data_IF_218902241777
#
_entry.id   IF_218902241777
#
_cell.length_a   1.000
_cell.length_b   1.000
_cell.length_c   1.000
_cell.angle_alpha   90.00
_cell.angle_beta   90.00
_cell.angle_gamma   90.00
#
_symmetry.space_group_name_H-M   'P 1'
#
loop_
_entity.id
_entity.type
_entity.pdbx_description
1 polymer ?
#
# COMPACT_ATOMS: atom_id res chain seq x y z
N UNK A 1 17.32 2.72 11.25
CA UNK A 1 16.25 3.31 11.34
C UNK A 1 15.26 2.05 11.72
N UNK A 2 14.92 2.02 13.08
CA UNK A 2 14.35 0.49 13.71
C UNK A 2 13.29 0.23 13.77
N UNK A 3 11.98 -0.62 13.08
CA UNK A 3 10.93 -0.46 12.81
C UNK A 3 9.85 -0.79 14.53
N UNK A 4 9.03 -0.17 14.90
CA UNK A 4 8.45 -0.24 15.92
C UNK A 4 7.65 -1.36 16.13
N UNK A 5 7.42 -2.47 15.14
CA UNK A 5 6.99 -4.00 15.45
C UNK A 5 7.61 -4.47 14.35
N UNK A 6 8.33 -5.34 14.56
CA UNK A 6 8.81 -6.50 13.72
C UNK A 6 8.37 -7.95 14.61
N UNK A 7 8.13 -9.36 13.59
CA UNK A 7 8.04 -10.03 13.83
C UNK A 7 8.84 -10.89 14.62
N UNK A 8 8.82 -10.87 16.20
CA UNK A 8 9.59 -11.68 17.25
C UNK A 8 9.40 -13.24 16.93
N UNK A 9 9.26 -13.76 16.04
CA UNK A 9 9.57 -15.24 15.93
C UNK A 9 8.58 -16.05 16.79
N UNK A 10 7.63 -15.99 17.72
CA UNK A 10 6.60 -16.33 18.71
C UNK A 10 5.71 -17.30 18.24
N UNK A 11 5.32 -17.33 16.80
CA UNK A 11 4.55 -18.24 16.22
C UNK A 11 2.96 -17.62 16.60
N UNK A 12 2.90 -16.58 17.01
CA UNK A 12 0.97 -16.29 17.32
C UNK A 12 2.11 -14.60 17.00
N UNK A 13 0.63 -14.57 16.58
CA UNK A 13 -0.19 -12.79 16.39
C UNK A 13 -1.26 -12.40 17.24
N UNK A 14 -1.11 -11.29 18.11
CA UNK A 14 -2.46 -11.00 18.95
C UNK A 14 -3.23 -9.60 17.38
N UNK A 15 -4.81 -10.12 17.08
CA UNK A 15 -5.34 -9.38 16.30
C UNK A 15 -6.28 -8.59 17.32
N UNK A 16 -6.48 -7.60 17.07
CA UNK A 16 -7.54 -6.66 17.91
C UNK A 16 -8.68 -6.63 16.96
N UNK A 17 -9.75 -7.37 17.28
CA UNK A 17 -10.90 -7.73 16.65
C UNK A 17 -12.02 -6.86 17.23
N UNK A 18 -12.33 -5.57 16.25
CA UNK A 18 -13.33 -4.93 16.86
C UNK A 18 -14.51 -4.94 16.77
N UNK A 19 -15.29 -5.63 17.34
CA UNK A 19 -16.73 -5.76 17.97
C UNK A 19 -17.19 -4.67 18.53
N UNK A 20 -18.63 -4.15 17.94
CA UNK A 20 -19.19 -3.00 18.62
C UNK A 20 -19.16 -2.76 19.79
N UNK A 21 -18.92 -3.12 20.91
CA UNK A 21 -19.12 -2.74 22.30
C UNK A 21 -17.68 -3.08 23.02
N UNK A 22 -16.53 -4.15 22.51
CA UNK A 22 -15.21 -4.53 23.10
C UNK A 22 -14.46 -4.78 22.32
N UNK A 23 -13.30 -4.48 23.06
CA UNK A 23 -12.29 -4.35 21.84
C UNK A 23 -11.43 -5.69 23.00
N UNK A 24 -11.67 -7.32 21.77
CA UNK A 24 -11.09 -8.25 22.35
C UNK A 24 -10.19 -8.43 21.66
N UNK A 25 -8.91 -9.18 21.93
CA UNK A 25 -7.57 -9.30 21.69
C UNK A 25 -7.71 -10.78 21.33
N UNK A 26 -7.51 -11.12 20.43
CA UNK A 26 -7.69 -12.56 19.99
C UNK A 26 -6.51 -12.89 19.67
N UNK A 27 -5.78 -14.12 20.40
CA UNK A 27 -4.23 -14.98 19.73
C UNK A 27 -4.47 -15.74 18.36
N UNK A 28 -4.21 -15.18 17.32
CA UNK A 28 -4.02 -16.14 15.72
C UNK A 28 -2.70 -16.59 16.01
N UNK A 29 -2.82 -17.84 15.92
CA UNK A 29 -1.25 -19.09 15.73
C UNK A 29 -1.17 -19.00 14.51
N UNK A 30 0.37 -18.61 13.82
CA UNK A 30 0.63 -18.28 12.85
C UNK A 30 0.77 -19.92 12.24
N UNK A 31 0.51 -20.66 11.17
CA UNK A 31 1.10 -21.38 9.99
C UNK A 31 2.83 -21.10 9.75
N UNK A 32 3.64 -22.11 9.59
CA UNK A 32 4.70 -22.12 9.05
C UNK A 32 4.72 -21.35 7.54
N UNK A 33 3.92 -21.46 7.16
CA UNK A 33 3.71 -20.21 5.89
C UNK A 33 3.56 -18.79 6.35
N UNK A 34 2.84 -18.45 6.92
CA UNK A 34 2.62 -16.91 7.40
C UNK A 34 3.73 -16.82 8.27
N UNK A 35 4.91 -17.58 8.91
CA UNK A 35 5.66 -17.30 9.74
C UNK A 35 7.34 -17.03 8.49
N UNK A 36 7.01 -17.62 7.77
CA UNK A 36 8.31 -17.36 6.79
C UNK A 36 7.27 -16.16 5.75
N UNK A 37 6.13 -15.75 5.87
CA UNK A 37 5.59 -14.72 5.04
C UNK A 37 6.08 -13.74 5.78
N UNK A 38 6.10 -13.64 7.02
CA UNK A 38 6.16 -12.32 7.94
C UNK A 38 7.47 -11.90 7.99
N UNK A 39 8.33 -13.16 8.34
CA UNK A 39 9.88 -12.53 8.40
C UNK A 39 10.23 -12.53 6.91
N UNK A 40 9.84 -12.32 5.59
CA UNK A 40 10.21 -12.39 4.19
C UNK A 40 9.30 -10.66 4.11
N UNK A 41 8.27 -10.14 4.86
CA UNK A 41 7.66 -8.82 5.15
C UNK A 41 8.53 -7.74 5.53
N UNK A 42 9.50 -8.46 6.67
CA UNK A 42 10.29 -7.73 7.43
C UNK A 42 11.28 -7.47 6.90
N UNK A 43 11.77 -8.18 6.51
CA UNK A 43 13.21 -8.06 5.48
C UNK A 43 12.78 -7.34 4.39
N UNK A 44 11.48 -7.43 3.56
CA UNK A 44 11.23 -6.34 2.52
C UNK A 44 10.87 -4.81 2.89
N UNK A 45 10.41 -4.60 4.44
CA UNK A 45 10.64 -3.16 5.08
C UNK A 45 12.37 -2.66 4.99
N UNK A 46 13.17 -3.41 5.08
CA UNK A 46 14.57 -3.06 5.62
C UNK A 46 14.80 -2.79 3.78
N UNK A 47 15.02 -3.30 3.07
CA UNK A 47 15.47 -3.12 1.89
C UNK A 47 14.50 -1.83 1.16
N UNK A 48 13.43 -2.06 1.38
CA UNK A 48 12.57 -0.73 1.34
C UNK A 48 13.14 0.70 1.39
N UNK A 49 13.53 0.34 2.98
CA UNK A 49 14.17 1.96 3.60
C UNK A 49 15.17 2.02 3.07
N UNK A 50 15.58 1.44 2.83
CA UNK A 50 17.13 1.24 2.38
C UNK A 50 17.58 1.64 0.72
N UNK A 51 16.66 2.27 -0.11
CA UNK A 51 16.73 2.45 -1.23
C UNK A 51 16.60 3.69 -1.26
N UNK A 52 17.34 4.48 -2.03
CA UNK A 52 17.39 6.24 -2.30
C UNK A 52 17.18 6.52 -3.58
N UNK A 53 16.55 7.79 -3.48
CA UNK A 53 16.41 8.45 -4.91
C UNK A 53 17.83 9.33 -5.26
N UNK A 54 18.28 8.90 -6.33
CA UNK A 54 18.94 9.50 -7.02
C UNK A 54 18.92 10.76 -8.20
N UNK A 55 19.34 11.63 -8.16
CA UNK A 55 18.97 12.68 -9.19
C UNK A 55 19.86 12.42 -9.90
N UNK A 56 20.25 12.00 -11.22
CA UNK A 56 21.10 12.18 -12.40
C UNK A 56 21.16 13.61 -12.72
N UNK A 57 22.09 14.48 -13.76
CA UNK A 57 22.69 15.34 -14.51
C UNK A 57 21.29 15.48 -15.36
N UNK A 58 21.27 14.68 -15.90
CA UNK A 58 19.48 14.81 -16.66
C UNK A 58 18.57 15.04 -16.34
N UNK A 59 18.33 15.50 -15.11
CA UNK A 59 17.02 15.68 -14.09
C UNK A 59 15.92 14.26 -13.96
N UNK A 60 16.44 13.11 -14.34
CA UNK A 60 15.89 11.72 -14.34
C UNK A 60 16.39 11.59 -13.27
N UNK A 61 15.23 10.80 -12.28
CA UNK A 61 15.22 9.99 -11.01
C UNK A 61 15.46 8.83 -11.30
N UNK A 62 16.62 8.24 -10.20
CA UNK A 62 16.90 6.86 -10.35
C UNK A 62 16.64 6.07 -9.24
N UNK A 63 15.94 5.11 -8.45
CA UNK A 63 16.57 4.72 -7.16
C UNK A 63 17.28 3.27 -7.14
N UNK A 64 18.63 3.50 -6.53
CA UNK A 64 19.60 2.36 -5.98
C UNK A 64 19.80 2.36 -4.51
N UNK A 65 20.11 1.46 -4.66
CA UNK A 65 20.97 0.80 -3.15
C UNK A 65 22.36 2.63 -3.01
N UNK A 66 22.56 3.05 -2.01
CA UNK A 66 23.72 3.82 -2.15
C UNK A 66 25.19 2.71 -1.72
N UNK A 67 25.90 3.31 -2.43
CA UNK A 67 27.47 2.26 -2.58
C UNK A 67 27.62 1.53 -1.48
N UNK A 68 27.72 2.18 -0.39
CA UNK A 68 27.96 1.48 0.55
C UNK A 68 27.63 0.32 1.04
N UNK A 69 26.06 0.21 0.45
CA UNK A 69 25.14 -1.38 0.77
C UNK A 69 24.97 -1.91 -0.48
N UNK A 70 25.60 -1.04 -1.23
CA UNK A 70 25.52 -2.06 -2.72
C UNK A 70 27.06 -3.43 -2.18
N UNK A 71 26.37 -4.32 -3.00
CA UNK A 71 26.59 -5.78 -2.44
C UNK A 71 26.53 -6.50 -1.22
N UNK A 72 26.00 -5.81 -0.32
CA UNK A 72 25.28 -5.78 0.98
C UNK A 72 23.99 -6.57 1.83
N UNK A 73 23.21 -6.28 0.42
CA UNK A 73 21.95 -5.86 1.07
C UNK A 73 21.76 -6.07 -0.19
N UNK A 74 20.37 -7.26 -0.63
CA UNK A 74 19.45 -7.45 -1.91
C UNK A 74 18.73 -6.32 -2.07
N UNK A 75 17.89 -6.10 -3.04
CA UNK A 75 16.86 -5.22 -3.95
C UNK A 75 15.82 -5.90 -4.52
N UNK A 76 15.88 -7.09 -4.42
CA UNK A 76 15.17 -8.50 -5.10
C UNK A 76 13.49 -7.98 -4.50
N UNK A 77 13.51 -7.91 -3.47
CA UNK A 77 12.03 -7.98 -2.88
C UNK A 77 11.29 -6.48 -2.68
N UNK A 78 12.60 -5.00 -3.06
CA UNK A 78 11.91 -4.10 -2.96
C UNK A 78 11.25 -4.41 -4.43
N UNK A 79 11.53 -4.34 -5.72
CA UNK A 79 11.50 -4.49 -7.19
C UNK A 79 10.54 -5.30 -7.12
N UNK A 80 10.52 -6.77 -6.12
CA UNK A 80 8.92 -6.97 -6.18
C UNK A 80 8.02 -6.55 -5.89
N UNK A 81 7.90 -5.62 -4.97
CA UNK A 81 7.03 -4.84 -4.18
C UNK A 81 6.39 -3.71 -4.92
N UNK A 82 7.63 -3.21 -5.85
CA UNK A 82 7.66 -1.93 -6.88
C UNK A 82 6.29 -2.67 -7.69
N UNK A 83 6.91 -3.42 -8.30
CA UNK A 83 5.98 -4.40 -9.62
C UNK A 83 4.18 -4.49 -9.63
N UNK A 84 4.19 -5.12 -8.25
CA UNK A 84 3.16 -5.41 -7.57
C UNK A 84 2.54 -4.26 -7.82
N UNK A 85 2.74 -2.99 -6.88
CA UNK A 85 2.40 -1.85 -6.92
C UNK A 85 2.15 -1.19 -8.09
N UNK A 86 2.43 -1.29 -8.87
CA UNK A 86 1.64 -0.79 -10.33
C UNK A 86 1.47 -1.59 -11.17
N UNK A 87 0.65 -2.82 -10.86
CA UNK A 87 -0.07 -3.84 -11.14
C UNK A 87 -1.62 -3.60 -10.37
N UNK A 88 -1.18 -3.16 -9.04
CA UNK A 88 -2.79 -2.65 -8.04
C UNK A 88 -3.01 -1.24 -8.70
N UNK A 89 -1.57 -0.11 -8.69
CA UNK A 89 -2.17 1.01 -10.43
C UNK A 89 -3.29 0.95 -10.91
N UNK A 90 -2.47 -0.33 -11.98
CA UNK A 90 -3.28 0.22 -13.59
C UNK A 90 -4.59 -0.64 -12.98
N UNK A 91 -4.97 -1.95 -12.81
CA UNK A 91 -6.52 -2.26 -12.19
C UNK A 91 -7.34 -1.05 -11.54
N UNK A 92 -6.64 -0.03 -10.58
CA UNK A 92 -7.24 1.17 -10.38
C UNK A 92 -7.44 2.22 -11.07
N UNK A 93 -6.59 1.82 -11.72
CA UNK A 93 -6.70 3.38 -13.23
C UNK A 93 -7.99 2.62 -14.34
N UNK A 94 -8.14 1.50 -14.85
CA UNK A 94 -8.86 0.70 -15.16
C UNK A 94 -10.29 0.84 -14.52
N UNK A 95 -10.52 0.92 -13.69
CA UNK A 95 -11.54 1.11 -12.90
C UNK A 95 -11.93 2.60 -13.01
N UNK A 96 -11.21 3.45 -12.67
CA UNK A 96 -11.41 4.74 -13.00
C UNK A 96 -12.08 5.25 -13.98
N UNK A 97 -11.04 4.84 -15.32
CA UNK A 97 -11.34 4.97 -16.28
C UNK A 97 -12.56 4.46 -17.33
N UNK A 98 -12.68 2.91 -16.99
CA UNK A 98 -14.52 2.44 -16.97
C UNK A 98 -15.43 2.91 -16.71
N UNK A 99 -15.48 3.94 -15.81
CA UNK A 99 -16.39 4.14 -14.83
C UNK A 99 -17.39 4.76 -15.94
N UNK A 100 -18.31 4.60 -16.48
CA UNK A 100 -19.55 5.18 -17.05
C UNK A 100 -19.73 6.15 -16.45
N UNK A 101 -20.26 7.30 -17.21
CA UNK A 101 -21.11 8.56 -17.03
C UNK A 101 -22.18 8.47 -17.18
N UNK A 102 -22.86 7.46 -16.11
CA UNK A 102 -24.39 7.89 -16.37
C UNK A 102 -25.12 8.68 -16.17
N UNK A 103 -26.18 8.90 -17.67
CA UNK A 103 -26.28 10.65 -18.63
C UNK A 103 -27.83 10.21 -17.45
N UNK A 104 -27.64 11.12 -16.43
CA UNK A 104 -29.13 11.57 -15.55
C UNK A 104 -29.63 12.17 -15.45
N UNK A 105 -30.60 12.26 -16.28
CA UNK A 105 -31.94 13.25 -17.07
C UNK A 105 -32.36 13.60 -15.37
N UNK A 106 -31.84 14.83 -15.53
CA UNK A 106 -32.38 16.37 -14.71
C UNK A 106 -33.27 16.93 -14.78
N UNK A 107 -34.49 16.65 -15.67
CA UNK A 107 -35.35 17.05 -16.24
C UNK A 107 -36.31 17.16 -14.61
N UNK A 108 -36.56 16.16 -14.26
CA UNK A 108 -37.57 15.47 -13.01
C UNK A 108 -36.91 16.11 -11.93
N UNK A 109 -35.72 16.73 -11.97
CA UNK A 109 -35.19 16.84 -10.53
C UNK A 109 -36.21 18.42 -9.70
N UNK A 110 -36.22 18.56 -8.41
CA UNK A 110 -36.87 19.57 -8.18
C UNK A 110 -36.06 20.99 -8.18
N UNK A 111 -36.52 21.83 -8.53
CA UNK A 111 -35.80 23.03 -8.72
C UNK A 111 -36.43 23.99 -8.02
N UNK A 112 -35.64 24.96 -6.77
CA UNK A 112 -36.03 25.71 -6.05
C UNK A 112 -35.82 27.37 -6.86
N UNK A 113 -35.97 27.35 -7.60
CA UNK A 113 -35.63 28.65 -8.80
C UNK A 113 -37.43 29.06 -8.84
N UNK A 114 -37.68 30.46 -8.16
CA UNK A 114 -38.38 31.35 -8.70
C UNK A 114 -37.82 32.09 -9.54
N UNK A 115 -38.73 32.16 -11.04
CA UNK A 115 -38.12 33.12 -11.94
C UNK A 115 -38.73 34.46 -11.56
N UNK A 116 -37.89 35.45 -11.37
CA UNK A 116 -38.58 36.90 -11.30
C UNK A 116 -38.59 37.52 -13.16
N UNK A 117 -39.59 38.14 -12.61
CA UNK A 117 -40.25 38.33 -14.36
C UNK A 117 -39.92 40.06 -13.88
N UNK A 118 -39.37 40.79 -14.45
CA UNK A 118 -39.11 42.40 -14.47
C UNK A 118 -40.25 43.04 -15.60
#
# INVERSE_FOLDING_TARGET
MKFTKEYDGKGFVNIAVDSEKEKNIKEHHLTIEEEIALANMDLMKEETVAIHRIKSSNNNYSYELPKDKENKIGDDRFYTLLMLAHYLYELRRESITTKQSVNIDWSTAPQCVSSVTF
#
